data_IF_543020832276
#
_entry.id   IF_543020832276
#
_cell.length_a   1.000
_cell.length_b   1.000
_cell.length_c   1.000
_cell.angle_alpha   90.00
_cell.angle_beta   90.00
_cell.angle_gamma   90.00
#
_symmetry.space_group_name_H-M   'P 1'
#
loop_
_entity.id
_entity.type
_entity.pdbx_description
1 polymer ?
#
# COMPACT_ATOMS: atom_id res chain seq x y z
N UNK A 1 13.97 -12.79 -5.00
CA UNK A 1 12.97 -11.45 -5.59
C UNK A 1 11.82 -12.03 -5.94
N UNK A 2 10.97 -12.15 -4.48
CA UNK A 2 9.21 -12.32 -4.84
C UNK A 2 8.72 -10.81 -4.93
N UNK A 3 7.03 -11.01 -5.92
CA UNK A 3 6.64 -9.39 -6.03
C UNK A 3 6.50 -8.92 -4.81
N UNK A 4 7.01 -8.67 -3.67
CA UNK A 4 6.82 -8.69 -2.08
C UNK A 4 8.09 -8.16 -1.95
N UNK A 5 9.23 -7.13 -2.88
CA UNK A 5 10.37 -6.93 -2.38
C UNK A 5 9.96 -5.30 -1.43
N UNK A 6 10.09 -5.53 0.05
CA UNK A 6 10.13 -4.06 0.57
C UNK A 6 11.32 -3.20 0.45
N UNK A 7 12.28 -3.47 0.38
CA UNK A 7 13.31 -2.80 0.49
C UNK A 7 13.72 -2.23 -0.72
N UNK A 8 13.21 -2.67 -1.94
CA UNK A 8 13.06 -2.23 -3.34
C UNK A 8 12.19 -1.20 -3.48
N UNK A 9 10.86 -1.25 -2.66
CA UNK A 9 10.05 -0.30 -3.26
C UNK A 9 10.17 1.00 -2.31
N UNK A 10 10.65 0.94 -0.82
CA UNK A 10 10.98 1.81 -0.41
C UNK A 10 12.35 2.73 -1.18
N UNK A 11 12.70 2.03 -1.97
CA UNK A 11 13.90 2.85 -2.80
C UNK A 11 13.64 3.72 -4.20
N UNK A 12 12.36 2.67 -4.48
CA UNK A 12 11.96 3.41 -5.72
C UNK A 12 11.42 4.87 -5.01
N UNK A 13 10.21 4.33 -3.83
CA UNK A 13 9.62 5.55 -3.45
C UNK A 13 10.77 6.88 -2.83
N UNK A 14 11.95 6.73 -2.46
CA UNK A 14 12.50 7.40 -2.09
C UNK A 14 13.45 8.01 -2.87
N UNK A 15 13.58 7.56 -3.73
CA UNK A 15 13.86 8.38 -5.58
C UNK A 15 12.69 8.82 -6.40
N UNK A 16 11.42 9.19 -6.02
CA UNK A 16 10.29 10.17 -6.42
C UNK A 16 9.80 8.88 -7.08
N UNK A 17 9.66 7.81 -6.90
CA UNK A 17 8.59 6.54 -8.43
C UNK A 17 7.53 6.25 -7.33
N UNK A 18 6.56 6.52 -7.99
CA UNK A 18 5.69 5.97 -7.21
C UNK A 18 5.13 5.10 -7.68
N UNK A 19 4.68 3.46 -6.88
CA UNK A 19 4.63 2.37 -6.67
C UNK A 19 3.15 2.09 -7.15
N UNK A 20 2.73 1.33 -7.66
CA UNK A 20 1.04 0.64 -7.56
C UNK A 20 1.57 -1.00 -6.88
N UNK A 21 0.76 -1.38 -6.22
CA UNK A 21 0.59 -2.48 -5.28
C UNK A 21 -0.88 -2.39 -5.30
N UNK A 22 -1.25 -3.88 -4.97
CA UNK A 22 -2.44 -4.60 -4.30
C UNK A 22 -2.27 -4.91 -2.81
N UNK A 23 -3.77 -5.16 -2.34
CA UNK A 23 -3.82 -4.88 -0.72
C UNK A 23 -5.00 -5.90 -0.77
N UNK A 24 -5.28 -6.01 0.68
CA UNK A 24 -6.44 -6.92 0.75
C UNK A 24 -6.70 -5.58 1.64
N UNK A 25 -8.36 -4.90 1.21
CA UNK A 25 -8.74 -3.97 1.91
C UNK A 25 -9.97 -3.72 2.65
N UNK A 26 -10.40 -5.52 3.01
CA UNK A 26 -11.49 -5.26 3.98
C UNK A 26 -10.94 -6.59 4.81
N UNK A 27 -12.29 -6.08 6.30
CA UNK A 27 -11.69 -6.86 7.07
C UNK A 27 -10.36 -6.54 8.15
N UNK A 28 -10.23 -7.12 9.67
CA UNK A 28 -9.53 -6.69 10.53
C UNK A 28 -7.84 -7.12 9.95
N UNK A 29 -6.80 -6.81 10.38
CA UNK A 29 -5.81 -7.05 10.29
C UNK A 29 -5.16 -8.54 10.37
N UNK A 30 -6.04 -9.47 11.02
CA UNK A 30 -5.58 -10.46 11.50
C UNK A 30 -6.06 -11.15 10.65
N UNK A 31 -7.56 -11.06 9.98
CA UNK A 31 -8.19 -12.15 8.68
C UNK A 31 -8.31 -11.05 7.42
N UNK A 32 -7.33 -10.55 6.83
CA UNK A 32 -7.63 -9.44 5.80
C UNK A 32 -7.97 -9.91 4.71
N UNK A 33 -8.79 -9.94 3.69
CA UNK A 33 -9.76 -10.25 2.69
C UNK A 33 -9.84 -9.40 1.61
N UNK A 34 -10.21 -9.74 0.24
CA UNK A 34 -10.30 -8.86 -1.01
C UNK A 34 -9.61 -8.74 -1.97
N UNK A 35 -9.43 -7.57 -2.31
CA UNK A 35 -8.31 -7.17 -3.19
C UNK A 35 -8.64 -5.79 -3.86
N UNK A 36 -7.56 -4.68 -4.24
CA UNK A 36 -7.68 -3.84 -4.16
C UNK A 36 -6.51 -2.80 -4.63
N UNK A 37 -6.11 -1.97 -5.88
CA UNK A 37 -5.03 -1.31 -5.92
C UNK A 37 -4.71 -0.03 -5.54
N UNK A 38 -4.16 -0.09 -5.35
CA UNK A 38 -3.24 1.52 -4.83
C UNK A 38 -1.98 2.15 -5.25
N UNK A 39 -1.30 3.12 -4.97
CA UNK A 39 0.20 3.99 -5.27
C UNK A 39 0.57 4.46 -4.37
N UNK A 40 1.21 3.86 -3.81
CA UNK A 40 2.30 4.29 -2.73
C UNK A 40 2.98 5.26 -3.57
N UNK A 41 3.49 6.24 -2.85
CA UNK A 41 3.82 7.82 -2.97
C UNK A 41 4.83 7.88 -2.43
N UNK A 42 5.20 8.03 -0.87
CA UNK A 42 6.01 8.14 0.21
C UNK A 42 5.89 7.57 1.16
N UNK A 43 7.23 7.59 1.89
CA UNK A 43 7.22 6.88 3.03
C UNK A 43 7.21 7.73 3.99
N UNK A 44 7.38 7.30 5.28
CA UNK A 44 7.85 7.91 6.84
C UNK A 44 8.22 6.79 7.75
N UNK A 45 8.89 6.93 8.46
CA UNK A 45 9.44 5.82 9.59
C UNK A 45 8.42 4.76 9.91
N UNK A 46 7.27 4.70 10.08
CA UNK A 46 6.37 3.62 10.37
C UNK A 46 5.22 3.92 9.07
N UNK A 47 5.14 4.92 8.49
CA UNK A 47 3.90 4.64 7.74
C UNK A 47 4.43 4.54 6.27
N UNK A 48 3.84 4.48 5.12
CA UNK A 48 3.14 4.55 3.84
C UNK A 48 2.40 5.77 3.42
N UNK A 49 2.50 6.42 2.59
CA UNK A 49 1.85 7.45 1.90
C UNK A 49 1.45 6.80 0.56
N UNK A 50 0.18 7.01 0.86
CA UNK A 50 -0.81 6.58 -0.50
C UNK A 50 -1.82 7.04 -1.74
N UNK A 51 -1.76 7.36 -2.72
CA UNK A 51 -3.44 7.63 -3.06
C UNK A 51 -4.25 5.76 -3.30
N UNK A 52 -5.28 5.93 -2.70
CA UNK A 52 -6.05 4.96 -2.48
C UNK A 52 -7.42 5.38 -3.32
N UNK A 53 -7.73 5.08 -4.22
CA UNK A 53 -9.05 5.37 -5.40
C UNK A 53 -10.34 5.31 -4.47
N UNK A 54 -10.32 3.97 -3.62
CA UNK A 54 -11.66 4.04 -2.85
C UNK A 54 -12.22 4.79 -1.87
N UNK A 55 -10.48 5.47 -0.73
CA UNK A 55 -10.89 5.91 0.46
C UNK A 55 -9.33 5.49 1.54
N UNK A 56 -9.70 5.75 2.69
CA UNK A 56 -8.64 5.45 3.35
C UNK A 56 -8.77 4.47 4.21
N UNK A 57 -7.84 3.12 4.16
CA UNK A 57 -7.79 2.30 5.02
C UNK A 57 -7.88 2.67 6.57
N UNK A 58 -7.47 3.46 7.14
CA UNK A 58 -7.37 4.33 8.72
C UNK A 58 -8.86 4.31 8.87
N UNK A 59 -9.93 4.71 8.06
CA UNK A 59 -11.49 5.14 8.22
C UNK A 59 -11.78 3.72 7.99
N UNK A 60 -11.28 2.99 7.81
CA UNK A 60 -11.96 1.62 7.19
C UNK A 60 -12.96 1.48 5.94
N UNK A 61 -12.82 2.80 5.23
CA UNK A 61 -13.37 3.15 4.13
C UNK A 61 -14.74 3.76 4.30
N UNK A 62 -14.67 4.16 5.76
CA UNK A 62 -16.09 5.13 5.26
C UNK A 62 -15.48 6.88 5.07
N UNK A 63 -14.67 6.82 4.72
CA UNK A 63 -14.17 8.03 3.60
C UNK A 63 -13.50 7.85 2.50
N UNK A 64 -14.21 8.47 1.69
CA UNK A 64 -13.68 8.11 0.11
C UNK A 64 -12.94 9.10 -0.31
N UNK A 65 -11.70 10.08 0.49
CA UNK A 65 -11.20 10.75 -0.33
C UNK A 65 -9.21 10.13 0.25
N UNK A 66 -9.33 9.12 -0.94
CA UNK A 66 -8.37 8.58 -0.65
C UNK A 66 -6.66 8.98 -0.71
N UNK A 67 -6.61 10.23 -1.32
CA UNK A 67 -5.75 11.10 -1.47
C UNK A 67 -4.34 11.10 0.25
N UNK A 68 -3.42 11.39 -0.16
CA UNK A 68 -2.41 11.08 1.21
C UNK A 68 -2.35 10.36 1.86
N UNK A 69 -3.68 9.04 1.69
CA UNK A 69 -4.04 8.35 2.99
C UNK A 69 -2.50 7.46 3.64
N UNK A 70 -2.36 7.76 4.85
CA UNK A 70 -1.64 6.68 5.47
C UNK A 70 -1.68 5.37 5.97
N UNK A 71 -1.01 5.04 5.79
CA UNK A 71 -0.88 3.34 5.84
C UNK A 71 0.42 2.73 6.91
N UNK A 72 -0.08 1.88 8.24
CA UNK A 72 1.13 1.80 8.57
C UNK A 72 1.73 0.39 8.05
N UNK A 73 3.08 0.52 8.16
CA UNK A 73 3.79 -0.66 7.33
C UNK A 73 3.17 -1.92 7.93
N UNK A 74 3.46 -1.89 9.25
CA UNK A 74 2.74 -3.47 9.75
C UNK A 74 0.88 -3.67 9.10
N UNK A 75 0.61 -2.81 9.00
CA UNK A 75 -1.12 -2.70 8.27
C UNK A 75 -0.96 -3.25 6.73
N UNK A 76 -0.26 -2.45 6.06
CA UNK A 76 0.72 -2.51 4.84
C UNK A 76 0.99 -4.31 4.26
N UNK A 77 2.25 -4.71 5.29
CA UNK A 77 2.69 -5.90 5.29
C UNK A 77 1.77 -7.32 5.55
N UNK A 78 0.75 -6.72 6.48
CA UNK A 78 -0.20 -8.10 6.61
C UNK A 78 -1.60 -8.03 5.58
N UNK A 79 -1.33 -6.57 4.58
CA UNK A 79 -2.78 -6.90 3.57
C UNK A 79 -1.94 -6.97 2.20
N UNK A 80 -0.55 -6.86 1.99
CA UNK A 80 0.01 -6.68 0.69
C UNK A 80 -0.30 -8.14 -0.15
N UNK A 81 -0.39 -7.73 -1.08
CA UNK A 81 -1.00 -9.19 -2.48
C UNK A 81 0.57 -8.78 -3.30
N UNK A 82 1.30 -7.64 -3.05
CA UNK A 82 2.61 -7.88 -4.19
C UNK A 82 1.73 -6.96 -5.24
N UNK A 83 1.88 -6.50 -6.79
CA UNK A 83 1.72 -5.05 -7.45
C UNK A 83 2.79 -4.85 -8.64
N UNK A 84 3.89 -4.83 -8.16
CA UNK A 84 4.96 -4.37 -8.52
C UNK A 84 5.85 -5.48 -9.57
N UNK A 85 5.97 -5.43 -10.88
CA UNK A 85 6.90 -6.12 -11.70
C UNK A 85 7.56 -5.27 -12.91
N UNK A 86 8.58 -5.21 -12.66
CA UNK A 86 9.96 -4.08 -13.20
C UNK A 86 9.74 -5.88 -14.44
N UNK A 87 9.29 -6.49 -15.39
CA UNK A 87 10.17 -7.36 -16.27
C UNK A 87 11.52 -6.96 -16.84
N UNK A 88 12.29 -7.13 -16.15
CA UNK A 88 13.86 -7.57 -16.35
C UNK A 88 13.68 -8.46 -17.39
#
# INVERSE_FOLDING_TARGET
MTDRDTPFVEDLVEAGFPVVVNILHKGPITNPSGGHIIMLIDQKAEDWIAHDPWGTLTSQYKEHKGEYSRISKQEFNARWQGGYRILA
#
